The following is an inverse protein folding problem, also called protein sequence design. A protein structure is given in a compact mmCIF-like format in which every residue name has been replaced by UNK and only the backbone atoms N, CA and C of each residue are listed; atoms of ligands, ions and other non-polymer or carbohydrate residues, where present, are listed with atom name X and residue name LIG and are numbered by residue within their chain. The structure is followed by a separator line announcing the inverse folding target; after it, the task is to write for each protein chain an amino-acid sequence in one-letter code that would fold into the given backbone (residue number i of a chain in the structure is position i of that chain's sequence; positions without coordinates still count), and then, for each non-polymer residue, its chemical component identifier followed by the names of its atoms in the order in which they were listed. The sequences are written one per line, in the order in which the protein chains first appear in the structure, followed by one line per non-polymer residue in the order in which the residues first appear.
data_IF_791827745967
#
_entry.id   IF_791827745967
#
_cell.length_a   1.000
_cell.length_b   1.000
_cell.length_c   1.000
_cell.angle_alpha   90.00
_cell.angle_beta   90.00
_cell.angle_gamma   90.00
#
_symmetry.space_group_name_H-M   'P 1'
#
loop_
_entity.id
_entity.type
_entity.pdbx_description
1 polymer ?
#
# COMPACT_ATOMS: atom_id res chain seq x y z
N UNK A 1 2.35 -12.26 -2.12
CA UNK A 1 3.61 -12.24 -2.64
C UNK A 1 4.65 -12.13 -1.49
N UNK A 2 5.69 -12.73 -1.66
CA UNK A 2 7.03 -12.82 -0.49
C UNK A 2 8.01 -13.12 -1.02
N UNK A 3 8.51 -12.99 -2.58
CA UNK A 3 9.54 -13.10 -3.27
C UNK A 3 10.09 -12.04 -3.32
N UNK A 4 11.33 -11.27 -2.59
CA UNK A 4 12.25 -9.86 -2.90
C UNK A 4 12.12 -9.38 -4.45
N UNK A 5 12.44 -10.46 -5.55
CA UNK A 5 12.73 -9.60 -6.63
C UNK A 5 11.28 -9.72 -7.76
N UNK A 6 10.56 -10.87 -7.44
CA UNK A 6 9.05 -10.53 -7.73
C UNK A 6 8.37 -9.41 -7.08
N UNK A 7 8.24 -8.85 -6.14
CA UNK A 7 7.85 -8.10 -5.89
C UNK A 7 8.22 -6.65 -6.34
N UNK A 8 10.07 -6.89 -6.32
CA UNK A 8 10.52 -5.40 -7.26
C UNK A 8 9.79 -5.17 -8.52
N UNK A 9 9.85 -6.55 -9.21
CA UNK A 9 9.39 -6.54 -10.63
C UNK A 9 7.73 -5.69 -10.81
N UNK A 10 7.09 -6.25 -9.68
CA UNK A 10 5.96 -5.70 -9.51
C UNK A 10 5.86 -4.38 -9.21
N UNK A 11 7.02 -4.03 -8.87
CA UNK A 11 6.49 -2.51 -8.07
C UNK A 11 7.34 -1.31 -9.19
N UNK A 12 7.80 -1.99 -10.07
CA UNK A 12 8.62 -1.52 -11.39
C UNK A 12 7.40 -1.00 -12.42
N UNK A 13 6.34 -2.23 -12.61
CA UNK A 13 5.94 -2.62 -13.53
C UNK A 13 4.27 -1.24 -12.70
N UNK A 14 3.75 -0.92 -11.68
CA UNK A 14 3.46 -0.19 -11.10
C UNK A 14 3.34 1.25 -11.67
N UNK A 15 4.86 1.72 -11.32
CA UNK A 15 5.63 3.03 -11.69
C UNK A 15 5.46 3.27 -13.14
N UNK A 16 5.39 2.42 -13.91
CA UNK A 16 5.28 3.03 -15.35
C UNK A 16 3.80 2.96 -16.19
N UNK A 17 3.14 2.50 -15.22
CA UNK A 17 1.56 2.95 -15.35
C UNK A 17 0.70 4.14 -14.64
N UNK A 18 1.32 4.79 -13.62
CA UNK A 18 0.78 5.22 -12.79
C UNK A 18 1.25 6.42 -12.88
N UNK A 19 0.51 7.87 -12.89
CA UNK A 19 1.12 9.00 -12.76
C UNK A 19 1.48 9.70 -11.89
N UNK A 20 1.68 10.81 -11.29
CA UNK A 20 2.34 11.46 -10.52
C UNK A 20 1.80 12.61 -10.46
N UNK A 21 1.80 12.98 -8.48
CA UNK A 21 0.96 14.10 -8.61
C UNK A 21 1.88 14.80 -7.11
N UNK A 22 1.25 16.10 -6.61
CA UNK A 22 1.91 16.40 -5.65
C UNK A 22 2.42 15.46 -3.99
N UNK A 23 1.17 14.76 -4.10
CA UNK A 23 1.32 14.05 -3.26
C UNK A 23 1.48 12.45 -3.73
N UNK A 24 2.27 12.33 -4.53
CA UNK A 24 2.48 11.36 -4.57
C UNK A 24 3.86 10.26 -3.88
N UNK A 25 3.97 9.34 -3.40
CA UNK A 25 4.69 8.36 -2.91
C UNK A 25 5.93 7.86 -3.96
N UNK A 26 7.16 7.79 -3.86
CA UNK A 26 7.80 7.33 -4.92
C UNK A 26 8.56 6.02 -4.76
N UNK A 27 8.72 5.39 -6.11
CA UNK A 27 9.45 4.39 -6.00
C UNK A 27 10.69 4.09 -4.78
N UNK A 28 11.06 5.07 -4.63
CA UNK A 28 12.54 5.13 -3.56
C UNK A 28 11.96 4.92 -2.17
N UNK A 29 11.01 5.08 -1.88
CA UNK A 29 10.33 4.68 -0.62
C UNK A 29 10.19 3.23 -0.48
N UNK A 30 9.27 2.52 -1.79
CA UNK A 30 8.73 1.47 -1.64
C UNK A 30 10.65 0.39 -1.67
N UNK A 31 11.34 1.08 -2.44
CA UNK A 31 13.10 0.31 -2.86
C UNK A 31 13.73 0.31 -1.23
N UNK A 32 13.61 1.46 -0.75
CA UNK A 32 14.09 1.67 0.68
C UNK A 32 13.93 0.17 1.64
N UNK A 33 12.24 -0.10 1.98
CA UNK A 33 11.45 -1.10 2.41
C UNK A 33 12.18 -2.18 2.28
N UNK A 34 12.27 -2.75 0.86
CA UNK A 34 12.74 -4.05 0.20
C UNK A 34 14.13 -3.95 -0.01
N UNK A 35 15.15 -3.66 0.62
CA UNK A 35 16.75 -3.21 0.66
C UNK A 35 16.94 -3.22 2.10
N UNK A 36 16.46 -2.77 2.83
CA UNK A 36 16.54 -2.92 4.09
C UNK A 36 15.63 -4.20 5.00
N UNK A 37 14.79 -5.08 4.09
CA UNK A 37 13.79 -6.03 4.57
C UNK A 37 14.65 -7.51 4.51
N UNK A 38 14.69 -8.47 5.29
CA UNK A 38 14.85 -10.04 5.44
C UNK A 38 13.62 -10.27 4.20
N UNK A 39 12.61 -9.80 4.97
CA UNK A 39 11.15 -10.45 4.57
C UNK A 39 10.07 -9.67 4.43
N UNK A 40 9.51 -9.36 3.11
CA UNK A 40 8.50 -8.33 2.63
C UNK A 40 7.19 -9.10 2.50
N UNK A 41 6.01 -8.24 2.52
CA UNK A 41 5.16 -8.58 2.25
C UNK A 41 3.99 -7.77 1.70
N UNK A 42 3.68 -7.84 0.03
CA UNK A 42 3.03 -6.91 -1.00
C UNK A 42 1.33 -7.18 -0.62
N UNK A 43 0.45 -6.30 -0.50
CA UNK A 43 -0.50 -6.49 -0.77
C UNK A 43 -1.19 -5.90 -1.80
N UNK A 44 -1.93 -6.23 -3.08
CA UNK A 44 -2.35 -5.72 -3.69
C UNK A 44 -4.00 -5.88 -3.66
N UNK A 45 -4.54 -4.48 -4.06
CA UNK A 45 -6.02 -4.54 -3.83
C UNK A 45 -6.56 -3.79 -4.94
N UNK A 46 -7.76 -4.10 -5.68
CA UNK A 46 -8.58 -2.96 -6.32
C UNK A 46 -9.89 -3.27 -6.60
N UNK A 47 -10.71 -2.18 -6.43
CA UNK A 47 -12.44 -2.18 -6.50
C UNK A 47 -12.77 -1.03 -5.49
N UNK A 48 -14.02 -0.80 -5.20
CA UNK A 48 -14.56 0.15 -3.84
C UNK A 48 -14.00 0.18 -2.82
N UNK A 49 -13.77 1.39 -2.52
CA UNK A 49 -13.34 1.83 -0.72
C UNK A 49 -13.95 0.22 0.33
N UNK A 50 -15.38 0.53 -0.08
CA UNK A 50 -15.84 -1.18 0.93
C UNK A 50 -15.27 -2.35 0.67
N UNK A 51 -15.11 -2.55 -0.61
CA UNK A 51 -14.48 -3.97 -1.11
C UNK A 51 -13.09 -3.94 -0.50
N UNK A 52 -11.80 -2.66 -0.43
CA UNK A 52 -11.01 -2.66 -0.39
C UNK A 52 -11.03 -3.09 0.64
N UNK A 53 -11.51 -2.55 2.06
CA UNK A 53 -11.46 -2.25 3.20
C UNK A 53 -11.60 -3.80 4.49
N UNK A 54 -12.76 -4.37 3.26
CA UNK A 54 -12.98 -5.76 3.66
C UNK A 54 -11.88 -6.24 3.36
N UNK A 55 -11.36 -6.56 2.20
CA UNK A 55 -9.90 -7.46 2.02
C UNK A 55 -8.75 -7.31 2.53
N UNK A 56 -8.66 -5.38 2.79
CA UNK A 56 -7.66 -5.42 3.50
C UNK A 56 -7.39 -5.97 4.93
N UNK A 57 -8.64 -5.91 5.23
CA UNK A 57 -9.21 -6.16 6.90
C UNK A 57 -8.38 -7.52 7.16
N UNK A 58 -9.05 -8.40 5.99
CA UNK A 58 -8.81 -9.98 6.32
C UNK A 58 -7.21 -10.04 5.88
N UNK A 59 -6.69 -9.50 5.27
CA UNK A 59 -5.44 -9.46 4.92
C UNK A 59 -4.36 -9.27 6.44
N UNK A 60 -4.59 -8.43 6.64
CA UNK A 60 -3.70 -7.81 7.88
C UNK A 60 -4.15 -8.92 9.01
N UNK A 61 -5.28 -9.80 9.40
CA UNK A 61 -5.18 -10.80 10.28
C UNK A 61 -4.73 -12.03 10.12
N UNK A 62 -3.97 -11.92 9.22
CA UNK A 62 -3.35 -13.17 8.73
C UNK A 62 -1.50 -12.84 9.37
N UNK A 63 -1.37 -11.28 9.39
CA UNK A 63 -0.18 -11.33 10.14
C UNK A 63 -0.37 -11.11 11.57
N UNK A 64 0.55 -11.97 12.30
CA UNK A 64 0.25 -11.86 13.36
C UNK A 64 1.10 -10.54 14.11
N UNK A 65 0.24 -10.34 15.33
CA UNK A 65 0.94 -8.79 15.41
C UNK A 65 2.40 -9.09 16.61
N UNK A 66 3.09 -8.55 16.43
CA UNK A 66 4.69 -8.66 17.22
C UNK A 66 4.38 -7.00 17.74
N UNK A 67 4.85 -7.00 19.08
CA UNK A 67 5.10 -6.00 19.69
C UNK A 67 6.76 -5.57 18.69
N UNK A 68 6.66 -4.85 17.56
CA UNK A 68 7.89 -4.97 17.04
C UNK A 68 7.42 -3.86 16.03
N UNK A 69 8.29 -2.84 15.64
CA UNK A 69 8.12 -1.76 14.60
C UNK A 69 7.73 -2.10 13.31
N UNK A 70 6.75 -2.31 12.68
CA UNK A 70 6.44 -2.64 11.16
C UNK A 70 6.88 -1.40 10.03
N UNK A 71 8.04 -1.22 8.97
CA UNK A 71 7.81 -0.10 8.15
C UNK A 71 6.84 -0.62 7.17
N UNK A 72 6.23 0.38 6.85
CA UNK A 72 4.99 0.17 5.77
C UNK A 72 4.64 1.48 4.98
N UNK A 73 4.74 0.91 3.31
CA UNK A 73 4.63 2.00 2.19
C UNK A 73 3.15 1.83 1.85
N UNK A 74 2.42 2.40 1.68
CA UNK A 74 0.94 2.55 1.22
C UNK A 74 0.81 3.70 -0.43
N UNK A 75 0.96 3.03 -1.57
CA UNK A 75 0.59 3.92 -2.52
C UNK A 75 -0.95 3.76 -2.94
N UNK A 76 -2.19 4.67 -2.80
CA UNK A 76 -3.36 4.91 -3.27
C UNK A 76 -3.54 5.24 -4.44
N UNK A 77 -3.85 4.79 -5.36
CA UNK A 77 -4.32 5.27 -6.83
C UNK A 77 -5.59 5.56 -7.15
N UNK A 78 -6.50 6.72 -8.11
CA UNK A 78 -7.41 6.82 -8.15
C UNK A 78 -7.78 7.31 -9.89
N UNK A 79 -8.70 7.52 -10.12
CA UNK A 79 -8.94 7.86 -11.41
C UNK A 79 -8.47 9.32 -11.58
N UNK A 80 -7.78 10.12 -12.35
CA UNK A 80 -7.54 11.33 -13.00
C UNK A 80 -8.83 11.87 -12.75
N UNK A 81 -10.03 11.32 -13.38
CA UNK A 81 -11.32 12.25 -13.19
C UNK A 81 -12.31 12.44 -12.11
N UNK A 82 -11.48 11.75 -10.95
CA UNK A 82 -12.29 11.73 -9.52
C UNK A 82 -11.51 12.33 -8.91
N UNK A 83 -12.28 12.87 -8.02
CA UNK A 83 -11.75 13.52 -6.77
C UNK A 83 -10.95 12.29 -5.71
N UNK A 84 -10.03 12.55 -5.12
CA UNK A 84 -9.67 11.81 -4.17
C UNK A 84 -10.23 12.42 -2.67
N UNK A 85 -10.85 11.64 -2.39
CA UNK A 85 -11.43 12.33 -1.08
C UNK A 85 -10.52 11.37 0.61
N UNK A 86 -10.35 12.28 1.14
CA UNK A 86 -8.70 12.26 1.95
C UNK A 86 -9.31 11.22 2.93
N UNK A 87 -10.92 10.90 3.07
CA UNK A 87 -11.15 10.12 3.98
C UNK A 87 -11.17 8.85 3.79
N UNK A 88 -11.15 8.60 2.79
CA UNK A 88 -10.44 6.74 2.16
C UNK A 88 -9.16 7.27 2.65
N UNK A 89 -8.10 8.02 2.77
CA UNK A 89 -6.56 7.71 3.13
C UNK A 89 -6.96 7.36 4.97
N UNK A 90 -7.54 8.07 5.51
CA UNK A 90 -7.90 8.09 6.65
C UNK A 90 -8.38 6.87 7.46
N UNK A 91 -9.10 6.24 6.38
CA UNK A 91 -10.07 4.82 6.93
C UNK A 91 -8.82 3.79 6.47
N UNK A 92 -8.09 4.06 5.65
CA UNK A 92 -6.82 3.35 5.39
C UNK A 92 -6.03 3.06 6.37
N UNK A 93 -5.29 4.08 6.83
CA UNK A 93 -4.26 4.39 7.92
C UNK A 93 -4.87 4.05 9.49
N UNK A 94 -5.99 4.03 9.18
CA UNK A 94 -6.87 3.50 10.64
C UNK A 94 -6.59 2.18 10.83
N UNK A 95 -7.54 1.56 9.90
CA UNK A 95 -7.28 0.09 10.05
C UNK A 95 -5.94 -0.61 10.03
N UNK A 96 -5.08 0.09 9.15
CA UNK A 96 -3.62 0.02 9.88
C UNK A 96 -2.70 -0.13 10.85
N UNK A 97 -3.26 0.72 11.39
CA UNK A 97 -2.42 1.53 12.76
C UNK A 97 -3.67 0.61 13.77
N UNK A 98 -4.65 0.15 13.58
CA UNK A 98 -5.27 -0.60 14.41
C UNK A 98 -4.79 -2.32 14.53
N UNK A 99 -4.41 -2.99 13.74
CA UNK A 99 -3.36 -4.19 13.28
C UNK A 99 -2.30 -4.41 14.08
N UNK A 100 -1.74 -3.18 13.28
CA UNK A 100 -0.02 -2.75 14.02
C UNK A 100 0.01 -1.43 14.30
N UNK A 101 0.03 -1.02 15.40
CA UNK A 101 -0.05 0.54 15.89
C UNK A 101 1.21 0.80 16.15
N UNK A 102 2.55 0.28 16.60
CA UNK A 102 3.64 1.04 16.26
C UNK A 102 4.50 0.59 14.83
N UNK A 103 3.52 1.18 13.75
CA UNK A 103 3.86 1.34 12.42
C UNK A 103 4.95 2.46 11.68
N UNK A 104 5.48 2.54 11.82
CA UNK A 104 6.03 3.47 10.59
C UNK A 104 5.50 3.72 9.10
N UNK A 105 4.49 4.78 8.82
CA UNK A 105 4.00 4.45 7.54
C UNK A 105 4.68 5.45 6.71
N UNK A 106 4.84 5.42 5.30
CA UNK A 106 5.32 6.50 4.56
C UNK A 106 3.87 6.09 3.45
N UNK A 107 3.60 7.08 2.91
CA UNK A 107 2.22 7.08 1.87
C UNK A 107 2.04 8.22 1.00
N UNK A 108 1.27 8.15 -0.06
CA UNK A 108 1.13 9.10 -1.25
C UNK A 108 -0.12 8.35 -1.76
N UNK A 109 -0.75 9.26 -2.81
CA UNK A 109 -1.53 9.34 -3.94
C UNK A 109 -0.93 9.57 -4.96
N UNK A 110 -1.55 8.49 -6.00
CA UNK A 110 -1.70 8.89 -7.34
C UNK A 110 -2.27 8.38 -8.71
N UNK A 111 -2.25 8.84 -9.53
CA UNK A 111 -3.28 8.82 -10.31
C UNK A 111 -3.42 7.32 -11.22
N UNK A 112 -4.23 6.90 -11.91
CA UNK A 112 -4.15 5.18 -12.63
C UNK A 112 -5.18 5.83 -13.55
N UNK A 113 -4.68 6.23 -15.10
CA UNK A 113 -6.04 6.21 -15.99
C UNK A 113 -6.98 4.79 -16.51
N UNK A 114 -6.78 3.70 -15.71
CA UNK A 114 -6.98 2.14 -15.86
C UNK A 114 -8.11 2.16 -14.93
N UNK A 115 -8.15 2.88 -13.80
CA UNK A 115 -9.27 3.07 -12.74
C UNK A 115 -10.44 3.44 -13.36
N UNK A 116 -11.78 2.82 -13.15
CA UNK A 116 -12.92 3.78 -13.66
C UNK A 116 -13.88 4.29 -12.49
N UNK A 117 -14.62 5.07 -12.88
CA UNK A 117 -15.53 6.13 -11.53
C UNK A 117 -14.81 6.08 -9.98
N UNK A 118 -15.66 5.56 -9.41
CA UNK A 118 -14.99 5.72 -7.97
C UNK A 118 -13.86 4.56 -7.65
N UNK A 119 -13.30 3.62 -8.30
CA UNK A 119 -12.65 2.40 -7.75
C UNK A 119 -11.44 3.10 -7.52
N UNK A 120 -10.51 2.32 -6.78
CA UNK A 120 -9.59 2.98 -6.16
C UNK A 120 -8.12 1.14 -6.30
N UNK A 121 -6.94 1.59 -6.64
CA UNK A 121 -6.04 0.73 -6.18
C UNK A 121 -5.06 0.52 -5.00
N UNK A 122 -5.01 -0.34 -4.23
CA UNK A 122 -4.09 0.02 -3.17
C UNK A 122 -2.92 -1.03 -3.14
N UNK A 123 -2.04 -0.41 -2.96
CA UNK A 123 -0.52 -1.65 -2.97
C UNK A 123 0.00 -0.89 -1.39
N UNK A 124 0.41 -2.27 -0.68
CA UNK A 124 1.10 -2.06 0.48
C UNK A 124 2.15 -2.99 0.72
N UNK A 125 2.90 -2.39 0.96
CA UNK A 125 4.25 -2.89 1.12
C UNK A 125 4.92 -3.21 2.91
N UNK A 126 5.04 -4.44 3.32
CA UNK A 126 5.15 -4.43 4.80
C UNK A 126 6.43 -5.35 5.51
N UNK A 127 7.42 -4.28 5.78
CA UNK A 127 8.27 -5.22 6.30
C UNK A 127 8.04 -6.04 7.10
N UNK A 128 8.19 -7.58 7.32
CA UNK A 128 7.98 -8.16 8.38
C UNK A 128 9.49 -8.47 8.97
N UNK A 129 9.28 -8.26 10.32
CA UNK A 129 10.11 -8.56 11.41
C UNK A 129 10.48 -9.76 11.17
N UNK A 130 11.97 -10.05 11.23
CA UNK A 130 12.28 -11.48 11.56
C UNK A 130 12.72 -12.09 13.44
N UNK A 131 12.16 -13.14 12.78
CA UNK A 131 11.90 -14.02 14.33
C UNK A 131 13.79 -14.18 15.18
#
# INVERSE_FOLDING_TARGET
MKDKEVIRQYINSIWETTGNNPNSITREDFDRILNNATHCRLIVLEGSITAIMQQLRSELKSILPLNTTYDIALKVCHNPHSELNYNVIVQLLTLIQDFMPSSNIVWGCNTDTKLTGNNLSVLLLIHLPTE
#
